data_IF_600555092817
#
_entry.id   IF_600555092817
#
_cell.length_a   1.000
_cell.length_b   1.000
_cell.length_c   1.000
_cell.angle_alpha   90.00
_cell.angle_beta   90.00
_cell.angle_gamma   90.00
#
_symmetry.space_group_name_H-M   'P 1'
#
loop_
_entity.id
_entity.type
_entity.pdbx_description
1 polymer ?
#
# COMPACT_ATOMS: atom_id res chain seq x y z
N UNK A 1 5.64 1.61 -30.77
CA UNK A 1 6.13 0.76 -29.63
C UNK A 1 5.38 0.38 -28.78
N UNK A 2 3.79 0.14 -28.82
CA UNK A 2 2.30 -0.27 -28.12
C UNK A 2 1.92 -1.58 -28.73
N UNK A 3 2.11 -1.97 -29.72
CA UNK A 3 1.95 -3.61 -30.14
C UNK A 3 2.12 -4.42 -29.57
N UNK A 4 2.82 -4.79 -29.27
CA UNK A 4 3.69 -5.58 -28.99
C UNK A 4 3.75 -6.38 -27.19
N UNK A 5 3.60 -5.30 -26.50
CA UNK A 5 2.87 -5.33 -25.08
C UNK A 5 1.71 -5.74 -24.75
N UNK A 6 0.33 -5.72 -25.97
CA UNK A 6 -0.76 -5.72 -25.62
C UNK A 6 -1.15 -7.32 -25.89
N UNK A 7 -0.55 -7.84 -26.39
CA UNK A 7 -0.88 -9.31 -27.27
C UNK A 7 -0.50 -10.47 -25.84
N UNK A 8 0.78 -10.24 -24.75
CA UNK A 8 1.71 -11.04 -24.39
C UNK A 8 1.12 -11.29 -22.55
N UNK A 9 0.59 -10.08 -22.15
CA UNK A 9 -0.09 -9.55 -20.91
C UNK A 9 -1.48 -9.18 -20.42
N UNK A 10 -2.08 -8.57 -21.38
CA UNK A 10 -3.40 -8.49 -21.39
C UNK A 10 -3.81 -6.72 -21.18
N UNK A 11 -2.69 -6.18 -20.32
CA UNK A 11 -2.43 -5.16 -19.67
C UNK A 11 -1.73 -3.84 -20.80
N UNK A 12 -1.98 -2.59 -20.63
CA UNK A 12 -1.36 -1.42 -21.01
C UNK A 12 0.08 -1.71 -20.70
N UNK A 13 1.34 -1.39 -21.31
CA UNK A 13 2.38 -0.79 -20.66
C UNK A 13 2.44 0.40 -19.54
N UNK A 14 1.76 1.09 -19.91
CA UNK A 14 1.01 2.31 -18.78
C UNK A 14 0.75 1.40 -17.30
N UNK A 15 -0.15 0.58 -17.92
CA UNK A 15 -0.82 -0.12 -16.33
C UNK A 15 0.20 -0.82 -15.45
N UNK A 16 1.04 -1.62 -16.79
CA UNK A 16 2.30 -2.05 -15.69
C UNK A 16 3.41 -1.18 -14.45
N UNK A 17 3.48 -0.11 -15.81
CA UNK A 17 4.61 0.91 -15.00
C UNK A 17 3.87 1.62 -13.55
N UNK A 18 2.40 1.00 -13.68
CA UNK A 18 1.33 2.12 -12.46
C UNK A 18 1.68 0.65 -11.65
N UNK A 19 1.24 -0.61 -11.94
CA UNK A 19 1.36 -1.55 -10.78
C UNK A 19 2.71 -1.67 -9.93
N UNK A 20 3.59 -1.10 -10.78
CA UNK A 20 5.00 -1.10 -10.38
C UNK A 20 5.29 -0.23 -9.15
N UNK A 21 4.95 1.30 -9.62
CA UNK A 21 4.88 2.13 -8.67
C UNK A 21 3.91 2.21 -7.46
N UNK A 22 3.16 1.56 -7.74
CA UNK A 22 2.21 1.62 -6.59
C UNK A 22 2.51 0.44 -5.56
N UNK A 23 3.17 -0.54 -6.07
CA UNK A 23 3.92 -1.71 -4.87
C UNK A 23 4.39 -1.00 -4.47
N UNK A 24 5.76 -0.18 -4.97
CA UNK A 24 6.74 0.98 -4.38
C UNK A 24 6.24 1.64 -3.33
N UNK A 25 5.14 2.58 -3.53
CA UNK A 25 4.36 3.25 -2.97
C UNK A 25 3.75 2.56 -2.06
N UNK A 26 3.40 1.20 -1.94
CA UNK A 26 2.84 0.28 -0.33
C UNK A 26 3.93 0.75 0.04
N UNK A 27 5.32 0.29 0.20
CA UNK A 27 6.27 -0.24 1.05
C UNK A 27 6.95 1.18 1.57
N UNK A 28 7.07 2.47 0.81
CA UNK A 28 7.70 3.69 1.07
C UNK A 28 6.66 4.13 2.27
N UNK A 29 5.32 3.89 1.86
CA UNK A 29 4.40 4.58 2.78
C UNK A 29 4.51 3.74 4.40
N UNK A 30 4.71 2.79 4.64
CA UNK A 30 5.14 2.02 5.47
C UNK A 30 6.07 2.74 6.61
N UNK A 31 6.70 3.79 6.34
CA UNK A 31 7.59 4.71 7.07
C UNK A 31 6.68 5.67 7.59
N UNK A 32 6.07 5.66 8.69
CA UNK A 32 4.75 7.21 8.88
C UNK A 32 5.35 8.21 9.07
N UNK A 33 6.79 8.38 8.93
CA UNK A 33 7.55 9.77 8.98
C UNK A 33 7.63 10.40 7.69
N UNK A 34 7.16 9.31 6.38
CA UNK A 34 7.42 10.02 5.07
C UNK A 34 6.36 10.62 4.63
N UNK A 35 6.35 11.75 4.00
CA UNK A 35 5.10 12.75 3.43
C UNK A 35 4.55 12.08 2.68
N UNK A 36 3.18 12.26 1.97
CA UNK A 36 2.84 10.83 1.02
C UNK A 36 3.52 11.86 -0.67
N UNK A 37 3.47 13.72 -0.49
CA UNK A 37 3.90 14.34 -1.18
C UNK A 37 5.87 13.72 -1.94
N UNK A 38 6.38 13.15 -0.70
CA UNK A 38 7.51 13.25 -1.01
C UNK A 38 7.29 11.43 -2.18
N UNK A 39 6.43 10.90 -0.95
CA UNK A 39 6.25 9.42 -2.01
C UNK A 39 5.88 9.80 -3.51
N UNK A 40 5.13 10.57 -3.70
CA UNK A 40 4.76 11.08 -4.88
C UNK A 40 5.60 11.50 -5.97
N UNK A 41 6.76 12.34 -5.67
CA UNK A 41 7.80 12.50 -5.97
C UNK A 41 8.41 12.12 -6.50
N UNK A 42 8.75 10.69 -5.57
CA UNK A 42 9.89 9.80 -5.76
C UNK A 42 9.23 8.90 -6.84
N UNK A 43 7.85 8.74 -6.64
CA UNK A 43 7.64 7.76 -7.66
C UNK A 43 7.83 8.27 -9.48
N UNK A 44 7.74 9.49 -9.50
CA UNK A 44 7.34 10.52 -10.55
C UNK A 44 6.13 10.44 -11.01
N UNK A 45 5.24 11.08 -9.98
CA UNK A 45 3.99 11.79 -10.28
C UNK A 45 3.91 13.12 -10.53
N UNK A 46 3.55 13.72 -11.28
CA UNK A 46 3.66 15.67 -11.30
C UNK A 46 2.81 16.21 -10.47
N UNK A 47 1.56 14.96 -9.52
CA UNK A 47 1.11 15.81 -8.36
C UNK A 47 0.97 15.01 -7.48
N UNK A 48 0.55 15.38 -5.97
CA UNK A 48 0.41 14.70 -5.17
C UNK A 48 -1.39 14.20 -5.28
N UNK A 49 -1.72 15.06 -5.47
CA UNK A 49 -3.58 14.82 -5.87
C UNK A 49 -4.04 13.60 -6.72
N UNK A 50 -2.56 13.60 -7.85
CA UNK A 50 -2.93 12.71 -9.14
C UNK A 50 -2.64 11.65 -8.76
N UNK A 51 -1.40 11.43 -7.66
CA UNK A 51 -1.16 9.97 -6.98
C UNK A 51 -1.74 9.54 -6.25
N UNK A 52 -2.28 10.08 -5.40
CA UNK A 52 -3.34 9.82 -4.36
C UNK A 52 -4.70 9.45 -5.38
N UNK A 53 -5.03 10.19 -6.31
CA UNK A 53 -6.19 9.17 -6.68
C UNK A 53 -5.88 8.00 -7.68
N UNK A 54 -4.79 8.27 -8.45
CA UNK A 54 -4.02 7.03 -8.70
C UNK A 54 -3.77 5.38 -8.09
N UNK A 55 -3.57 6.10 -6.90
CA UNK A 55 -3.18 4.72 -5.86
C UNK A 55 -5.12 4.44 -5.36
N UNK A 56 -5.47 5.49 -4.77
CA UNK A 56 -7.24 5.26 -4.49
C UNK A 56 -7.78 4.27 -5.16
N UNK A 57 -7.52 4.23 -6.76
CA UNK A 57 -8.33 4.01 -7.65
C UNK A 57 -7.98 2.10 -7.54
N UNK A 58 -6.64 2.07 -7.77
CA UNK A 58 -6.14 0.50 -7.27
C UNK A 58 -5.97 -0.25 -6.26
N UNK A 59 -5.59 0.75 -4.83
CA UNK A 59 -5.77 0.02 -3.79
C UNK A 59 -7.00 0.04 -2.77
N UNK A 60 -7.89 1.04 -3.45
CA UNK A 60 -8.91 1.42 -2.22
C UNK A 60 -9.56 2.41 -1.81
N UNK A 61 -8.56 2.37 -0.96
CA UNK A 61 -7.86 3.70 0.00
C UNK A 61 -6.85 4.74 -0.25
N UNK A 62 -7.46 6.38 0.14
CA UNK A 62 -6.26 6.84 0.31
C UNK A 62 -4.20 6.67 0.65
N UNK A 63 -3.27 7.15 0.31
CA UNK A 63 -1.83 6.91 0.81
C UNK A 63 -2.23 7.30 2.18
N UNK A 64 -3.17 8.37 2.48
CA UNK A 64 -2.94 9.01 4.25
C UNK A 64 -3.92 8.12 5.05
N UNK A 65 -4.94 7.08 4.48
CA UNK A 65 -5.42 6.30 5.05
C UNK A 65 -4.72 4.72 5.24
N UNK A 66 -4.16 4.75 4.13
CA UNK A 66 -3.05 3.41 4.34
C UNK A 66 -1.82 3.40 4.68
N UNK A 67 -1.28 4.55 4.99
CA UNK A 67 0.06 4.77 6.57
C UNK A 67 -0.79 5.01 7.57
N UNK A 68 -1.90 5.52 7.77
CA UNK A 68 -2.64 5.64 9.03
C UNK A 68 -2.93 3.96 9.37
N UNK A 69 -3.41 3.18 8.78
CA UNK A 69 -3.83 1.49 9.24
C UNK A 69 -2.21 0.84 8.99
N UNK A 70 -1.43 1.44 8.37
CA UNK A 70 0.33 0.58 8.86
C UNK A 70 0.61 0.56 10.26
N UNK A 71 0.53 2.22 9.92
CA UNK A 71 1.14 2.72 11.54
C UNK A 71 -0.22 1.95 13.10
N UNK A 72 -1.25 2.10 12.58
CA UNK A 72 -2.01 1.41 13.45
C UNK A 72 -1.67 -0.20 13.91
N UNK A 73 -1.59 -1.26 12.98
CA UNK A 73 -0.94 -2.84 12.85
C UNK A 73 0.52 -2.73 13.57
N UNK A 74 1.40 -1.98 13.10
CA UNK A 74 2.83 -1.94 13.80
C UNK A 74 2.42 -1.45 15.38
N UNK A 75 2.00 -0.47 16.10
CA UNK A 75 1.64 -0.39 17.14
C UNK A 75 0.74 -1.66 18.03
N UNK A 76 -0.41 -2.48 17.36
CA UNK A 76 -1.03 -3.75 17.45
C UNK A 76 0.51 -4.86 17.51
N UNK A 77 1.33 -4.98 16.83
CA UNK A 77 2.27 -6.11 17.41
C UNK A 77 2.94 -5.96 18.00
N UNK A 78 3.44 -4.50 18.17
CA UNK A 78 4.12 -3.89 19.30
C UNK A 78 3.53 -4.31 20.88
N UNK A 79 2.40 -4.11 20.58
CA UNK A 79 1.60 -4.47 22.26
C UNK A 79 1.41 -5.82 22.26
N UNK A 80 2.62 -6.29 22.93
CA UNK A 80 2.71 -7.97 23.07
C UNK A 80 1.67 -8.26 23.76
N UNK A 81 0.54 -7.39 24.78
CA UNK A 81 -0.78 -7.53 25.44
C UNK A 81 -1.57 -8.38 24.51
N UNK A 82 -2.03 -8.60 23.59
CA UNK A 82 -2.92 -8.78 22.26
C UNK A 82 -2.23 -10.58 22.04
N UNK A 83 -1.11 -10.82 21.67
CA UNK A 83 -0.39 -12.00 21.23
C UNK A 83 -0.57 -12.88 22.50
N UNK A 84 -0.09 -12.21 23.11
CA UNK A 84 -0.32 -13.22 24.74
C UNK A 84 -1.83 -13.86 24.94
N UNK A 85 -3.20 -12.74 24.45
CA UNK A 85 -4.71 -13.41 24.68
C UNK A 85 -5.06 -14.21 23.70
N UNK A 86 -4.02 -14.04 22.14
CA UNK A 86 -4.59 -15.08 21.37
C UNK A 86 -3.88 -16.74 21.59
N UNK A 87 -2.72 -16.41 22.29
CA UNK A 87 -2.01 -17.80 22.11
C UNK A 87 -2.48 -18.78 23.80
N UNK A 88 -3.33 -17.70 24.56
CA UNK A 88 -3.80 -18.35 25.62
C UNK A 88 -5.23 -18.76 25.55
N UNK A 89 -6.04 -18.29 24.58
CA UNK A 89 -7.26 -18.73 24.51
C UNK A 89 -7.60 -19.95 23.51
N UNK A 90 -7.58 -21.35 24.28
CA UNK A 90 -8.49 -22.04 23.60
C UNK A 90 -10.12 -22.53 24.65
N UNK A 91 -11.48 -22.11 23.95
CA UNK A 91 -12.42 -22.56 24.61
C UNK A 91 -12.44 -23.62 24.61
N UNK A 92 -12.48 -24.33 26.26
CA UNK A 92 -12.66 -25.45 26.26
C UNK A 92 -14.03 -25.99 25.70
N UNK A 93 -13.39 -27.19 24.66
CA UNK A 93 -14.87 -27.60 24.19
C UNK A 93 -15.15 -28.95 25.07
N UNK A 94 -16.35 -28.79 25.44
CA UNK A 94 -17.63 -29.61 26.36
C UNK A 94 -17.50 -30.99 25.24
#
# INVERSE_FOLDING_TARGET
MSHIFKETLGIGFQDFVTDVKLERAKILLHSPKMQISEVALLLGYSSTGYFSRVFRMYVGISPSEYQTRISYLENIENDTSINLYLHRWKPIQS
#
